data_IF_197577425766
#
_entry.id   IF_197577425766
#
_cell.length_a   1.000
_cell.length_b   1.000
_cell.length_c   1.000
_cell.angle_alpha   90.00
_cell.angle_beta   90.00
_cell.angle_gamma   90.00
#
_symmetry.space_group_name_H-M   'P 1'
#
loop_
_entity.id
_entity.type
_entity.pdbx_description
1 polymer ?
#
# COMPACT_ATOMS: atom_id res chain seq x y z
N UNK A 1 -24.47 -17.67 8.79
CA UNK A 1 -23.00 -17.96 8.94
C UNK A 1 -22.37 -17.58 9.91
N UNK A 2 -22.11 -18.84 10.31
CA UNK A 2 -21.11 -18.82 11.92
C UNK A 2 -20.13 -17.86 11.37
N UNK A 3 -19.67 -16.58 12.54
CA UNK A 3 -18.65 -15.80 12.68
C UNK A 3 -17.55 -16.67 12.90
N UNK A 4 -16.34 -16.95 12.20
CA UNK A 4 -15.09 -17.76 12.97
C UNK A 4 -15.07 -16.70 14.33
N UNK A 5 -15.24 -17.41 15.35
CA UNK A 5 -14.91 -17.42 16.59
C UNK A 5 -12.86 -16.81 17.20
N UNK A 6 -13.01 -15.61 17.21
CA UNK A 6 -12.04 -15.27 17.94
C UNK A 6 -10.96 -14.82 16.61
N UNK A 7 -10.67 -15.28 15.49
CA UNK A 7 -9.68 -14.56 14.58
C UNK A 7 -10.19 -13.72 13.77
N UNK A 8 -9.93 -12.38 14.42
CA UNK A 8 -9.85 -11.19 13.43
C UNK A 8 -8.45 -11.67 12.52
N UNK A 9 -9.19 -11.54 11.38
CA UNK A 9 -8.12 -12.18 10.13
C UNK A 9 -8.24 -11.17 8.97
N UNK A 10 -7.03 -10.62 8.41
CA UNK A 10 -6.31 -10.09 7.13
C UNK A 10 -6.26 -10.77 6.22
N UNK A 11 -7.24 -10.99 5.18
CA UNK A 11 -6.95 -11.90 3.77
C UNK A 11 -6.11 -10.95 3.29
N UNK A 12 -5.15 -11.79 2.37
CA UNK A 12 -4.53 -11.49 1.46
C UNK A 12 -5.27 -11.89 -0.19
N UNK A 13 -5.15 -11.04 -1.12
CA UNK A 13 -5.34 -11.91 -2.27
C UNK A 13 -4.19 -11.20 -3.27
N UNK A 14 -3.52 -12.17 -4.07
CA UNK A 14 -2.32 -12.00 -5.10
C UNK A 14 -3.32 -12.12 -6.50
N UNK A 15 -2.96 -11.61 -7.51
CA UNK A 15 -3.14 -12.50 -9.00
C UNK A 15 -4.51 -12.33 -8.87
N UNK A 16 -5.01 -11.74 -10.36
CA UNK A 16 -6.91 -11.65 -10.65
C UNK A 16 -7.45 -11.16 -9.34
N UNK A 17 -6.93 -10.03 -8.48
CA UNK A 17 -7.04 -9.32 -7.57
C UNK A 17 -8.54 -8.48 -7.60
N UNK A 18 -8.29 -7.65 -8.79
CA UNK A 18 -9.87 -7.19 -8.86
C UNK A 18 -10.87 -7.77 -8.47
N UNK A 19 -11.51 -8.68 -9.17
CA UNK A 19 -12.51 -9.61 -9.49
C UNK A 19 -12.80 -10.47 -8.31
N UNK A 20 -11.73 -10.91 -7.02
CA UNK A 20 -11.79 -11.41 -5.67
C UNK A 20 -11.88 -10.43 -5.18
N UNK A 21 -11.51 -9.42 -5.09
CA UNK A 21 -11.76 -8.35 -4.11
C UNK A 21 -12.84 -7.79 -4.31
N UNK A 22 -13.77 -7.66 -5.04
CA UNK A 22 -14.64 -6.75 -5.00
C UNK A 22 -15.94 -7.98 -4.48
N UNK A 23 -15.26 -9.08 -5.28
CA UNK A 23 -16.41 -10.45 -4.69
C UNK A 23 -16.57 -10.39 -3.26
N UNK A 24 -15.46 -10.46 -2.96
CA UNK A 24 -15.62 -10.83 -1.07
C UNK A 24 -16.08 -9.01 -0.75
N UNK A 25 -15.84 -8.08 -1.27
CA UNK A 25 -16.21 -6.49 -0.52
C UNK A 25 -17.88 -6.99 -0.63
N UNK A 26 -18.25 -6.95 -1.95
CA UNK A 26 -19.63 -6.84 -2.12
C UNK A 26 -20.85 -8.00 -1.61
N UNK A 27 -20.08 -9.34 -1.59
CA UNK A 27 -20.45 -10.78 -0.16
C UNK A 27 -20.82 -10.67 1.01
N UNK A 28 -19.71 -9.86 1.56
CA UNK A 28 -19.00 -10.22 3.13
C UNK A 28 -19.06 -8.58 3.52
N UNK A 29 -19.13 -7.79 2.63
CA UNK A 29 -19.12 -6.23 3.25
C UNK A 29 -17.19 -6.54 3.37
N UNK A 30 -16.48 -6.69 3.20
CA UNK A 30 -15.38 -6.56 3.71
C UNK A 30 -14.65 -5.23 3.30
N UNK A 31 -14.01 -4.85 3.93
CA UNK A 31 -13.02 -3.18 3.47
C UNK A 31 -11.72 -3.89 2.85
N UNK A 32 -11.57 -2.91 1.40
CA UNK A 32 -9.84 -3.33 0.71
C UNK A 32 -9.06 -2.53 1.67
N UNK A 33 -8.17 -2.63 1.85
CA UNK A 33 -7.02 -1.77 1.87
C UNK A 33 -6.00 -1.90 0.52
N UNK A 34 -5.95 -1.36 -0.31
CA UNK A 34 -5.50 -0.97 -1.79
C UNK A 34 -3.90 -0.56 -1.21
N UNK A 35 -2.71 -0.96 -1.14
CA UNK A 35 -1.66 -0.77 -0.97
C UNK A 35 -0.95 0.20 -2.60
N UNK A 36 -1.07 0.00 -3.62
CA UNK A 36 -1.04 1.00 -4.51
C UNK A 36 -1.58 2.78 -4.33
N UNK A 37 -2.80 2.55 -3.89
CA UNK A 37 -3.40 3.56 -3.47
C UNK A 37 -2.66 4.32 -2.23
N UNK A 38 -2.66 3.59 -1.11
CA UNK A 38 -1.97 4.06 0.01
C UNK A 38 -0.44 4.60 -0.89
N UNK A 39 0.42 3.76 -1.34
CA UNK A 39 2.00 4.57 -1.94
C UNK A 39 1.81 5.75 -2.97
N UNK A 40 0.56 5.82 -3.32
CA UNK A 40 0.39 7.64 -3.63
C UNK A 40 -0.30 8.20 -2.74
N UNK A 41 -0.92 7.96 -1.97
CA UNK A 41 -1.25 8.76 -0.82
C UNK A 41 0.05 9.56 0.13
N UNK A 42 0.80 8.84 0.32
CA UNK A 42 2.01 8.62 1.39
C UNK A 42 2.78 9.57 0.66
N UNK A 43 2.94 9.98 -0.55
CA UNK A 43 3.47 10.89 -1.05
C UNK A 43 2.96 12.26 -1.31
N UNK A 44 1.73 12.24 -1.45
CA UNK A 44 0.90 13.29 -1.67
C UNK A 44 1.50 14.97 -1.05
N UNK A 45 1.40 15.85 -1.79
CA UNK A 45 1.93 17.15 -1.44
C UNK A 45 1.08 17.43 0.40
N UNK A 46 2.40 17.77 0.99
CA UNK A 46 1.77 18.11 2.91
C UNK A 46 2.15 16.65 3.15
N UNK A 47 2.78 15.72 2.71
CA UNK A 47 3.36 14.56 3.70
C UNK A 47 4.75 14.77 3.78
N UNK A 48 4.75 14.08 4.72
CA UNK A 48 6.15 13.82 5.60
C UNK A 48 7.02 12.79 4.14
N UNK A 49 6.37 11.58 3.51
CA UNK A 49 7.01 11.33 2.55
C UNK A 49 7.07 11.95 1.15
N UNK A 50 6.68 12.93 1.13
CA UNK A 50 6.36 14.23 -0.18
C UNK A 50 7.52 15.29 0.02
N UNK A 51 8.07 15.24 1.47
CA UNK A 51 8.68 16.32 2.01
C UNK A 51 10.60 15.35 2.36
N UNK A 52 9.97 14.37 2.19
CA UNK A 52 11.74 13.48 2.36
C UNK A 52 11.69 13.10 0.97
N UNK A 53 11.23 13.32 -0.03
CA UNK A 53 11.37 13.10 -1.86
C UNK A 53 11.88 14.48 -1.69
N UNK A 54 11.37 15.37 -1.75
CA UNK A 54 11.75 16.72 -2.13
C UNK A 54 13.13 17.37 -1.48
N UNK A 55 13.13 17.29 -0.57
CA UNK A 55 14.57 17.21 0.22
C UNK A 55 15.45 16.43 -0.04
N UNK A 56 15.42 15.00 -0.95
CA UNK A 56 16.54 14.29 -1.60
C UNK A 56 16.41 14.53 -2.65
N UNK A 57 15.65 14.64 -3.37
CA UNK A 57 15.89 14.69 -5.00
C UNK A 57 15.77 15.70 -5.38
N UNK A 58 15.68 17.16 -4.67
CA UNK A 58 15.38 18.56 -5.12
C UNK A 58 13.94 18.40 -6.15
N UNK A 59 14.41 19.66 -6.73
CA UNK A 59 13.29 20.53 -8.28
C UNK A 59 13.17 19.23 -9.07
N UNK A 60 14.42 18.57 -9.01
CA UNK A 60 14.17 17.54 -10.51
C UNK A 60 13.15 17.07 -10.68
N UNK A 61 12.51 16.30 -9.22
CA UNK A 61 11.20 15.48 -9.27
C UNK A 61 10.12 16.55 -9.08
N UNK A 62 10.21 17.35 -9.51
CA UNK A 62 8.99 18.26 -9.39
C UNK A 62 8.27 18.45 -10.72
N UNK A 63 6.51 18.53 -11.21
CA UNK A 63 6.35 18.76 -12.49
C UNK A 63 6.98 20.86 -12.26
N UNK A 64 6.25 20.92 -13.63
CA UNK A 64 5.98 22.84 -13.85
C UNK A 64 5.66 23.77 -13.18
N UNK A 65 4.61 23.00 -12.46
CA UNK A 65 3.65 23.70 -11.11
C UNK A 65 4.69 23.81 -9.89
N UNK A 66 5.75 23.00 -9.75
CA UNK A 66 6.49 23.16 -8.74
C UNK A 66 6.09 22.45 -7.17
N UNK A 67 4.76 22.01 -7.67
CA UNK A 67 4.65 21.60 -6.40
C UNK A 67 3.52 19.95 -6.17
N UNK A 68 3.24 19.43 -7.20
CA UNK A 68 3.19 17.99 -7.62
C UNK A 68 4.59 17.01 -7.91
N UNK A 69 4.10 16.06 -7.52
CA UNK A 69 5.67 14.98 -8.20
C UNK A 69 5.69 14.76 -9.42
N UNK A 70 6.50 14.89 -9.95
CA UNK A 70 7.25 14.19 -11.63
C UNK A 70 7.15 12.23 -11.43
N UNK A 71 6.20 12.01 -11.58
CA UNK A 71 6.42 10.06 -11.27
C UNK A 71 7.38 9.56 -12.22
N UNK A 72 7.51 10.16 -13.98
CA UNK A 72 8.24 10.16 -14.65
C UNK A 72 9.75 10.41 -14.62
N UNK A 73 9.87 11.66 -13.95
CA UNK A 73 11.20 11.88 -13.72
C UNK A 73 11.85 10.78 -12.49
N UNK A 74 10.58 10.58 -11.43
CA UNK A 74 11.43 9.78 -10.40
C UNK A 74 11.85 8.50 -10.87
N UNK A 75 10.93 8.01 -11.85
CA UNK A 75 11.05 6.46 -12.52
C UNK A 75 12.24 6.51 -13.49
N UNK A 76 12.52 7.28 -13.75
CA UNK A 76 14.15 7.40 -14.64
C UNK A 76 15.00 7.70 -13.90
N UNK A 77 14.80 8.58 -12.79
CA UNK A 77 15.94 8.80 -11.87
C UNK A 77 16.47 6.86 -11.22
N UNK A 78 15.50 6.35 -10.47
CA UNK A 78 15.51 5.08 -9.76
C UNK A 78 15.68 3.67 -10.63
N UNK A 79 15.72 4.14 -12.08
CA UNK A 79 15.78 2.84 -13.35
C UNK A 79 16.98 3.06 -13.30
N UNK A 80 17.19 3.90 -13.76
CA UNK A 80 19.26 4.04 -13.72
C UNK A 80 20.14 3.85 -12.80
N UNK A 81 19.66 4.63 -11.27
CA UNK A 81 20.46 4.46 -10.17
C UNK A 81 20.06 3.84 -8.80
N UNK A 82 20.75 3.16 -8.91
CA UNK A 82 20.09 1.59 -7.39
C UNK A 82 19.92 2.09 -6.50
N UNK A 83 20.97 3.46 -6.32
CA UNK A 83 21.48 4.42 -4.86
C UNK A 83 19.88 5.06 -4.38
N UNK A 84 19.75 5.90 -5.38
CA UNK A 84 18.43 6.19 -5.70
C UNK A 84 17.40 5.64 -5.34
N UNK A 85 17.36 4.43 -5.89
CA UNK A 85 16.02 3.51 -6.14
C UNK A 85 16.03 2.89 -4.42
N UNK A 86 17.05 2.89 -3.68
CA UNK A 86 17.32 2.38 -2.11
C UNK A 86 16.54 3.50 -1.21
N UNK A 87 17.21 4.75 -1.68
CA UNK A 87 16.56 6.22 -1.14
C UNK A 87 15.36 6.26 -1.16
N UNK A 88 14.54 5.94 -2.32
CA UNK A 88 13.49 6.24 -2.62
C UNK A 88 12.17 4.89 -1.18
N UNK A 89 12.55 3.46 -1.99
CA UNK A 89 11.98 2.68 -0.88
C UNK A 89 12.05 2.92 0.39
N UNK A 90 13.49 3.37 0.76
CA UNK A 90 13.45 3.85 2.36
C UNK A 90 12.63 4.75 2.72
N UNK A 91 12.22 5.36 2.20
CA UNK A 91 11.28 6.66 2.14
C UNK A 91 9.52 5.80 2.46
N UNK A 92 9.16 5.66 1.25
CA UNK A 92 8.01 4.85 0.80
C UNK A 92 7.38 3.82 1.90
N UNK A 93 8.36 2.53 1.69
CA UNK A 93 7.99 1.18 2.24
C UNK A 93 7.37 1.64 3.41
N UNK A 94 8.49 2.46 4.53
CA UNK A 94 8.06 2.82 6.16
C UNK A 94 6.60 3.38 6.16
N UNK A 95 5.88 4.25 5.06
CA UNK A 95 5.05 5.56 5.33
C UNK A 95 4.35 4.93 4.62
N UNK A 96 4.38 3.40 3.68
CA UNK A 96 3.05 3.01 3.58
C UNK A 96 2.32 1.85 4.14
N UNK A 97 3.96 0.87 5.02
CA UNK A 97 3.48 0.42 5.90
C UNK A 97 2.90 0.82 7.37
N UNK A 98 3.33 1.57 7.39
CA UNK A 98 2.12 2.84 8.60
C UNK A 98 1.14 3.15 8.39
N UNK A 99 1.06 3.31 7.14
CA UNK A 99 -0.54 3.61 6.56
C UNK A 99 -1.12 2.87 6.32
N UNK A 100 -0.68 1.21 6.22
CA UNK A 100 -1.63 0.15 6.06
C UNK A 100 -1.85 -0.24 7.41
N UNK A 101 -1.45 -0.38 8.20
CA UNK A 101 -1.42 -0.88 9.60
C UNK A 101 -2.66 0.45 10.46
N UNK A 102 -2.18 1.71 10.07
CA UNK A 102 -3.54 2.38 10.64
C UNK A 102 -4.94 2.50 9.85
N UNK A 103 -4.47 1.88 8.74
CA UNK A 103 -6.16 1.30 7.96
C UNK A 103 -6.51 0.03 8.96
N UNK A 104 -5.71 -0.72 9.04
CA UNK A 104 -5.96 -2.16 9.67
C UNK A 104 -6.88 -1.65 11.06
N UNK A 105 -6.07 -0.78 11.81
CA UNK A 105 -7.10 -0.05 12.87
C UNK A 105 -8.10 0.33 13.22
N UNK A 106 -7.91 0.97 12.09
CA UNK A 106 -9.22 2.00 11.60
C UNK A 106 -10.66 1.24 11.63
N UNK A 107 -10.49 0.06 10.54
CA UNK A 107 -11.73 -0.79 10.71
C UNK A 107 -11.97 -1.37 11.41
N UNK A 108 -10.90 -2.36 12.39
CA UNK A 108 -11.05 -2.75 13.32
C UNK A 108 -11.83 -2.12 14.29
N UNK A 109 -11.31 -0.79 14.76
CA UNK A 109 -12.27 0.29 15.65
C UNK A 109 -13.77 0.35 15.43
N UNK A 110 -14.12 0.37 13.94
CA UNK A 110 -15.38 0.42 13.46
C UNK A 110 -16.45 -0.96 13.43
N UNK A 111 -15.98 -1.98 13.96
CA UNK A 111 -16.33 -3.28 14.16
C UNK A 111 -16.25 -4.17 12.83
N UNK A 112 -15.11 -4.17 11.79
CA UNK A 112 -14.68 -5.14 11.11
C UNK A 112 -14.22 -5.96 11.88
N UNK A 113 -14.56 -7.46 11.43
CA UNK A 113 -13.85 -8.60 11.49
C UNK A 113 -12.67 -9.30 10.94
N UNK A 114 -12.66 -8.90 9.30
CA UNK A 114 -11.57 -8.68 8.83
C UNK A 114 -11.80 -7.48 7.74
N UNK A 115 -10.35 -7.32 7.30
CA UNK A 115 -10.27 -6.76 6.29
C UNK A 115 -9.26 -7.50 4.77
N UNK A 116 -9.10 -6.95 3.79
CA UNK A 116 -8.50 -7.42 2.42
C UNK A 116 -7.79 -6.65 2.30
N UNK A 117 -6.46 -7.20 2.30
CA UNK A 117 -5.25 -6.41 2.21
C UNK A 117 -4.86 -7.08 0.38
N UNK A 118 -4.93 -5.68 -0.70
CA UNK A 118 -4.15 -5.89 -1.89
C UNK A 118 -3.09 -5.26 -1.92
N UNK A 119 -2.16 -5.82 -2.22
CA UNK A 119 -0.38 -5.60 -2.21
C UNK A 119 0.15 -6.49 -3.83
N UNK A 120 0.43 -5.84 -4.50
CA UNK A 120 1.02 -6.47 -5.77
C UNK A 120 2.21 -7.18 -5.28
N UNK A 121 2.99 -6.43 -4.50
CA UNK A 121 4.99 -7.08 -3.93
C UNK A 121 5.23 -7.42 -2.56
N UNK A 122 3.81 -8.27 -2.08
CA UNK A 122 4.01 -8.38 -0.93
C UNK A 122 5.15 -9.50 -0.32
N UNK A 123 5.50 -10.34 -1.21
CA UNK A 123 6.69 -11.79 -0.60
C UNK A 123 8.00 -10.93 -0.33
N UNK A 124 8.21 -9.77 -1.35
CA UNK A 124 9.76 -8.75 -0.65
C UNK A 124 9.31 -7.52 -0.01
N UNK A 125 8.21 -7.41 0.34
CA UNK A 125 7.90 -6.55 1.54
C UNK A 125 8.03 -7.25 2.85
N UNK A 126 8.01 -8.62 3.34
CA UNK A 126 7.89 -9.03 4.34
C UNK A 126 6.49 -8.95 4.86
N UNK A 127 5.26 -8.45 4.53
CA UNK A 127 4.04 -8.40 5.13
C UNK A 127 3.45 -9.71 5.04
N UNK A 128 3.64 -10.84 4.87
CA UNK A 128 3.01 -12.03 5.20
C UNK A 128 3.14 -13.00 6.73
N UNK A 129 4.01 -11.99 7.35
CA UNK A 129 3.72 -11.94 8.66
C UNK A 129 3.23 -11.74 9.79
N UNK A 130 2.58 -10.91 9.11
CA UNK A 130 1.61 -9.84 9.93
C UNK A 130 -0.01 -10.08 9.47
N UNK A 131 -0.25 -11.56 8.60
CA UNK A 131 -1.70 -11.68 8.27
C UNK A 131 -1.67 -13.16 8.84
N UNK A 132 -3.56 -13.27 8.93
CA UNK A 132 -3.81 -14.50 9.85
C UNK A 132 -4.02 -15.27 7.73
N UNK A 133 -4.19 -14.85 7.11
CA UNK A 133 -4.25 -16.03 5.65
C UNK A 133 -3.96 -14.98 4.53
N UNK A 134 -3.56 -15.67 3.79
CA UNK A 134 -3.26 -15.53 2.52
C UNK A 134 -3.71 -16.41 1.31
N UNK A 135 -4.39 -15.61 0.37
CA UNK A 135 -5.18 -16.23 -0.51
C UNK A 135 -4.56 -15.68 -1.86
N UNK A 136 -3.94 -16.88 -2.61
CA UNK A 136 -3.37 -16.75 -3.91
C UNK A 136 -4.59 -17.24 -5.02
N UNK A 137 -4.72 -15.92 -5.83
CA UNK A 137 -5.27 -16.50 -7.03
C UNK A 137 -4.61 -16.83 -7.96
N UNK A 138 -4.52 -17.92 -8.99
CA UNK A 138 -3.60 -18.30 -10.21
C UNK A 138 -4.76 -17.59 -11.58
N UNK A 139 -3.94 -16.85 -12.37
CA UNK A 139 -4.71 -16.86 -13.47
C UNK A 139 -3.99 -17.71 -14.48
#
# INVERSE_FOLDING_TARGET
>A
MRRPSDEQGVIRIYAGKSTVSSYLHKQHGLPIIDADHLARAVIEPGTAGYNAIVNHFGKRVLQDDGVQLDRKAISDIVFNDEKERKVLNGITHPAVRKAMAWEVIRYWMKGHWACILDVPLLVEAGLYKWVGEVIVVYV
#
